data_IF_088714470123
#
_entry.id   IF_088714470123
#
_cell.length_a   1.000
_cell.length_b   1.000
_cell.length_c   1.000
_cell.angle_alpha   90.00
_cell.angle_beta   90.00
_cell.angle_gamma   90.00
#
_symmetry.space_group_name_H-M   'P 1'
#
loop_
_entity.id
_entity.type
_entity.pdbx_description
1 polymer ?
#
# COMPACT_ATOMS: atom_id res chain seq x y z
N UNK A 1 14.99 -9.90 1.52
CA UNK A 1 14.27 -10.85 0.24
C UNK A 1 12.96 -10.60 0.63
N UNK A 2 12.53 -9.65 1.12
CA UNK A 2 11.40 -9.41 1.59
C UNK A 2 10.27 -8.13 0.77
N UNK A 3 10.99 -7.50 0.33
CA UNK A 3 10.53 -6.33 -0.65
C UNK A 3 9.67 -7.28 -2.04
N UNK A 4 10.29 -7.59 -2.43
CA UNK A 4 9.68 -8.37 -3.92
C UNK A 4 8.24 -8.99 -3.77
N UNK A 5 8.18 -9.72 -2.13
CA UNK A 5 7.05 -10.39 -1.98
C UNK A 5 6.12 -9.43 -1.66
N UNK A 6 6.46 -8.23 -1.23
CA UNK A 6 5.37 -7.39 -0.92
C UNK A 6 4.15 -6.71 -2.21
N UNK A 7 5.83 -6.16 -3.42
CA UNK A 7 4.97 -5.55 -4.67
C UNK A 7 4.31 -6.64 -5.11
N UNK A 8 4.82 -8.12 -5.18
CA UNK A 8 3.67 -9.13 -5.73
C UNK A 8 2.15 -8.92 -4.63
N UNK A 9 2.28 -8.40 -3.88
CA UNK A 9 0.84 -8.55 -2.99
C UNK A 9 0.15 -6.98 -3.66
N UNK A 10 0.98 -6.44 -3.36
CA UNK A 10 0.43 -4.50 -4.19
C UNK A 10 0.08 -4.58 -5.00
N UNK A 11 0.47 -5.33 -6.23
CA UNK A 11 0.40 -5.58 -7.49
C UNK A 11 -1.38 -6.21 -7.48
N UNK A 12 -1.58 -7.46 -7.18
CA UNK A 12 -2.36 -7.85 -7.26
C UNK A 12 -3.44 -7.48 -6.45
N UNK A 13 -3.56 -6.36 -5.34
CA UNK A 13 -4.69 -5.42 -4.89
C UNK A 13 -5.09 -4.74 -5.50
N UNK A 14 -4.18 -4.41 -6.05
CA UNK A 14 -4.39 -3.30 -7.51
C UNK A 14 -5.23 -3.45 -8.67
N UNK A 15 -4.98 -5.17 -8.71
CA UNK A 15 -5.92 -5.41 -10.07
C UNK A 15 -7.55 -5.60 -9.29
N UNK A 16 -7.34 -5.90 -8.27
CA UNK A 16 -8.74 -6.29 -7.23
C UNK A 16 -8.91 -4.81 -7.45
N UNK A 17 -8.63 -4.04 -6.65
CA UNK A 17 -9.34 -2.48 -6.73
C UNK A 17 -9.58 -1.73 -7.96
N UNK A 18 -8.73 -1.91 -8.84
CA UNK A 18 -9.34 -1.61 -10.56
C UNK A 18 -10.71 -2.27 -10.64
N UNK A 19 -10.61 -3.77 -10.68
CA UNK A 19 -11.99 -4.05 -10.84
C UNK A 19 -13.13 -3.85 -10.50
N UNK A 20 -12.87 -3.75 -9.02
CA UNK A 20 -13.95 -2.82 -8.06
C UNK A 20 -14.39 -1.38 -8.17
N UNK A 21 -13.21 -0.76 -9.35
CA UNK A 21 -13.53 0.82 -9.17
C UNK A 21 -13.60 1.59 -7.94
N UNK A 22 -12.70 0.95 -7.34
CA UNK A 22 -12.55 1.81 -5.81
C UNK A 22 -11.35 2.73 -6.14
N UNK A 23 -11.49 3.67 -7.02
CA UNK A 23 -10.46 4.56 -7.44
C UNK A 23 -9.52 5.27 -5.95
N UNK A 24 -10.49 5.65 -4.93
CA UNK A 24 -9.49 6.03 -4.27
C UNK A 24 -8.16 4.91 -3.57
N UNK A 25 -8.81 3.76 -3.29
CA UNK A 25 -8.00 2.59 -2.73
C UNK A 25 -7.14 1.93 -4.43
N UNK A 26 -7.11 2.34 -5.58
CA UNK A 26 -6.06 2.92 -6.56
C UNK A 26 -5.17 3.21 -6.61
N UNK A 27 -5.49 4.58 -6.56
CA UNK A 27 -4.54 5.75 -5.95
C UNK A 27 -3.17 5.44 -5.05
N UNK A 28 -4.10 4.94 -4.04
CA UNK A 28 -3.48 4.70 -2.82
C UNK A 28 -2.48 3.76 -3.24
N UNK A 29 -2.37 2.38 -3.85
CA UNK A 29 -1.66 0.88 -3.92
C UNK A 29 -0.27 1.83 -4.77
N UNK A 30 -1.24 2.22 -6.12
CA UNK A 30 -0.02 3.21 -7.35
C UNK A 30 0.87 3.75 -6.62
N UNK A 31 0.69 4.50 -6.01
CA UNK A 31 1.43 5.54 -4.78
C UNK A 31 2.87 4.62 -4.11
N UNK A 32 2.54 3.49 -2.92
CA UNK A 32 2.72 2.68 -2.37
C UNK A 32 3.80 2.02 -3.01
N UNK A 33 3.59 1.41 -4.34
CA UNK A 33 4.12 0.07 -5.54
C UNK A 33 5.21 1.37 -6.07
N UNK A 34 4.69 2.67 -6.42
CA UNK A 34 5.97 3.73 -6.58
C UNK A 34 7.36 3.88 -5.77
N UNK A 35 6.85 4.05 -4.19
CA UNK A 35 7.70 4.50 -3.17
C UNK A 35 8.45 3.28 -3.37
N UNK A 36 7.93 1.91 -3.22
CA UNK A 36 8.79 0.68 -2.47
C UNK A 36 9.83 0.45 -4.04
N UNK A 37 9.26 0.88 -5.62
CA UNK A 37 10.18 1.17 -5.93
C UNK A 37 11.24 1.44 -6.21
N UNK A 38 11.23 2.79 -5.62
CA UNK A 38 12.33 3.46 -5.11
C UNK A 38 13.03 3.52 -4.55
N UNK A 39 12.95 2.28 -3.54
CA UNK A 39 13.35 2.19 -2.43
C UNK A 39 12.83 2.82 -1.12
N UNK A 40 11.94 3.76 -0.93
CA UNK A 40 11.41 4.31 -0.28
C UNK A 40 10.62 3.42 0.83
N UNK A 41 10.26 3.66 1.70
CA UNK A 41 9.19 3.17 2.41
C UNK A 41 7.76 3.47 2.24
N UNK A 42 6.83 2.65 2.28
CA UNK A 42 5.33 2.79 1.60
C UNK A 42 4.88 4.12 2.43
N UNK A 43 4.26 4.89 1.67
CA UNK A 43 3.93 6.02 2.35
C UNK A 43 2.40 5.95 3.25
N UNK A 44 1.72 4.44 3.08
CA UNK A 44 0.29 4.35 3.06
C UNK A 44 -0.26 4.09 4.85
N UNK A 45 0.74 3.46 6.00
CA UNK A 45 0.66 3.39 6.92
C UNK A 45 0.83 4.49 7.84
N UNK A 46 1.41 5.38 7.78
CA UNK A 46 1.88 6.25 8.65
C UNK A 46 0.86 7.74 9.08
N UNK A 47 0.37 7.97 7.78
CA UNK A 47 -0.43 8.82 7.48
C UNK A 47 -2.23 8.97 7.33
N UNK A 48 -2.39 7.53 7.40
CA UNK A 48 -3.46 7.22 7.52
C UNK A 48 -4.45 6.41 8.62
N UNK A 49 -3.59 6.07 9.25
CA UNK A 49 -3.56 5.23 10.47
C UNK A 49 -4.34 6.54 11.60
N UNK A 50 -5.40 6.17 11.88
CA UNK A 50 -5.75 6.89 13.70
C UNK A 50 -5.40 6.39 14.83
N UNK A 51 -4.80 6.97 15.05
CA UNK A 51 -4.17 7.25 16.68
C UNK A 51 -3.90 5.38 17.19
N UNK A 52 -5.56 5.30 16.77
CA UNK A 52 -5.98 3.78 17.67
C UNK A 52 -5.52 2.62 16.59
N UNK A 53 -5.19 2.90 15.63
CA UNK A 53 -4.59 2.07 14.68
C UNK A 53 -3.71 1.73 14.27
N UNK A 54 -2.63 3.35 15.01
CA UNK A 54 -1.38 3.24 15.27
C UNK A 54 -0.53 2.30 16.54
N UNK A 55 -1.61 2.68 17.23
CA UNK A 55 -0.86 2.04 18.83
C UNK A 55 -1.31 0.55 18.20
N UNK A 56 -1.75 -0.18 17.37
CA UNK A 56 -1.47 -1.64 17.28
C UNK A 56 -0.37 -2.46 16.14
N UNK A 57 0.60 -1.52 16.03
CA UNK A 57 1.61 -1.56 15.22
C UNK A 57 2.94 -2.06 16.31
N UNK A 58 2.68 -1.39 17.82
CA UNK A 58 3.91 -1.88 18.75
C UNK A 58 3.63 -2.71 19.10
#
# INVERSE_FOLDING_TARGET
MCDNDQLVKLRRALEIAKANKNQLFVSNIERDIAALEAGKESPIIKEYLTPEERAKLD
#
